data_IF_488651862074
#
_entry.id   IF_488651862074
#
_cell.length_a   1.000
_cell.length_b   1.000
_cell.length_c   1.000
_cell.angle_alpha   90.00
_cell.angle_beta   90.00
_cell.angle_gamma   90.00
#
_symmetry.space_group_name_H-M   'P 1'
#
loop_
_entity.id
_entity.type
_entity.pdbx_description
1 polymer ?
#
# COMPACT_ATOMS: atom_id res chain seq x y z
N UNK A 1 6.39 2.37 -20.92
CA UNK A 1 5.80 3.19 -21.26
C UNK A 1 5.68 4.70 -20.42
N UNK A 2 6.64 5.42 -20.29
CA UNK A 2 6.54 6.55 -19.14
C UNK A 2 5.17 7.41 -18.55
N UNK A 3 4.50 6.90 -19.92
CA UNK A 3 2.92 7.93 -19.37
C UNK A 3 2.19 6.47 -18.05
N UNK A 4 2.93 5.53 -17.89
CA UNK A 4 2.25 4.37 -17.17
C UNK A 4 2.80 4.35 -15.76
N UNK A 5 4.14 5.10 -15.95
CA UNK A 5 4.98 4.46 -14.56
C UNK A 5 4.76 5.24 -13.41
N UNK A 6 3.80 5.81 -13.05
CA UNK A 6 3.51 6.41 -11.73
C UNK A 6 2.56 5.36 -11.26
N UNK A 7 1.37 4.90 -11.93
CA UNK A 7 0.77 3.95 -11.61
C UNK A 7 1.47 2.58 -11.05
N UNK A 8 2.36 2.25 -11.93
CA UNK A 8 3.09 1.13 -11.86
C UNK A 8 3.83 1.23 -10.36
N UNK A 9 4.43 2.26 -10.49
CA UNK A 9 5.36 3.22 -8.91
C UNK A 9 4.55 2.72 -7.79
N UNK A 10 2.96 3.25 -7.81
CA UNK A 10 1.74 2.88 -6.77
C UNK A 10 1.53 1.31 -6.87
N UNK A 11 1.40 0.62 -7.84
CA UNK A 11 1.28 -0.81 -7.39
C UNK A 11 2.30 -1.48 -6.60
N UNK A 12 3.04 -1.06 -7.07
CA UNK A 12 5.04 -1.94 -6.63
C UNK A 12 5.00 -1.17 -4.50
N UNK A 13 4.56 -0.06 -4.45
CA UNK A 13 5.21 0.53 -3.23
C UNK A 13 4.23 -0.41 -2.25
N UNK A 14 2.46 -0.24 -2.69
CA UNK A 14 1.28 -0.58 -2.47
C UNK A 14 1.50 -2.51 -2.04
N UNK A 15 2.16 -3.06 -2.98
CA UNK A 15 2.19 -4.59 -2.74
C UNK A 15 3.78 -4.85 -1.81
N UNK A 16 4.63 -3.77 -1.78
CA UNK A 16 6.01 -4.20 -1.07
C UNK A 16 6.59 -3.47 0.11
N UNK A 17 5.33 -2.27 0.81
CA UNK A 17 5.47 -1.32 1.31
C UNK A 17 6.29 -1.05 1.51
N UNK A 18 7.55 -0.40 0.69
CA UNK A 18 8.75 0.46 0.66
C UNK A 18 8.29 1.76 -0.34
N UNK A 19 9.39 2.39 -0.08
CA UNK A 19 9.25 3.09 -1.66
C UNK A 19 9.75 2.66 -2.32
N UNK A 20 9.00 3.22 -3.76
CA UNK A 20 9.88 2.77 -5.29
C UNK A 20 10.24 3.87 -5.88
N UNK A 21 10.80 3.96 -6.93
CA UNK A 21 11.13 4.33 -8.08
C UNK A 21 11.00 3.66 -9.41
N UNK A 22 10.09 3.28 -10.09
CA UNK A 22 10.16 3.44 -11.84
C UNK A 22 10.58 3.98 -12.36
N UNK A 23 11.95 3.50 -12.95
CA UNK A 23 12.39 4.31 -14.62
C UNK A 23 12.42 4.29 -15.50
N UNK A 24 11.43 4.63 -16.52
CA UNK A 24 11.07 4.47 -18.04
C UNK A 24 12.85 4.71 -18.74
N UNK A 25 13.69 4.02 -19.25
CA UNK A 25 14.70 4.80 -20.34
C UNK A 25 14.46 4.78 -21.68
N UNK A 26 14.39 5.87 -21.95
CA UNK A 26 14.74 6.50 -23.44
C UNK A 26 16.18 6.48 -24.08
N UNK A 27 16.41 7.01 -25.18
CA UNK A 27 17.64 6.90 -26.24
C UNK A 27 19.01 8.00 -25.58
N UNK A 28 17.62 9.60 -25.38
CA UNK A 28 18.54 10.72 -24.64
C UNK A 28 18.21 10.96 -23.47
N UNK A 29 17.05 10.39 -22.60
CA UNK A 29 16.95 11.25 -21.50
C UNK A 29 16.07 9.60 -20.98
N UNK A 30 15.81 9.03 -19.64
CA UNK A 30 15.55 8.69 -18.62
C UNK A 30 14.38 9.48 -17.85
N UNK A 31 13.06 8.77 -17.75
CA UNK A 31 11.89 9.64 -17.23
C UNK A 31 11.38 8.37 -15.77
N UNK A 32 11.67 8.85 -14.39
CA UNK A 32 11.37 8.71 -13.16
C UNK A 32 10.02 8.59 -12.25
N UNK A 33 9.29 7.97 -12.44
CA UNK A 33 8.15 8.23 -11.33
C UNK A 33 7.96 7.22 -9.88
N UNK A 34 8.35 8.45 -8.90
CA UNK A 34 8.40 7.42 -7.54
C UNK A 34 7.03 7.29 -6.24
N UNK A 35 6.32 6.72 -5.71
CA UNK A 35 6.24 6.53 -4.65
C UNK A 35 6.76 6.07 -3.16
N UNK A 36 5.92 6.58 -2.28
CA UNK A 36 6.99 6.32 -1.23
C UNK A 36 5.48 6.11 -0.06
N UNK A 37 6.11 5.78 1.52
CA UNK A 37 5.57 5.55 2.14
C UNK A 37 5.79 6.19 3.61
N UNK A 38 4.73 6.48 4.13
CA UNK A 38 4.57 7.41 5.61
C UNK A 38 6.00 7.34 6.48
N UNK A 39 6.51 7.87 6.88
CA UNK A 39 7.48 8.40 7.36
C UNK A 39 8.93 8.00 6.78
N UNK A 40 8.81 8.45 5.45
CA UNK A 40 9.85 8.49 4.55
C UNK A 40 9.60 9.33 2.95
N UNK A 41 10.21 10.38 3.39
CA UNK A 41 10.50 11.76 2.17
C UNK A 41 11.19 11.19 0.85
N UNK A 42 10.56 10.82 -0.19
CA UNK A 42 11.34 10.25 -1.55
C UNK A 42 11.89 12.21 -2.09
N UNK A 43 11.13 12.90 -1.99
CA UNK A 43 11.46 14.64 -2.23
C UNK A 43 12.95 14.67 -1.68
N UNK A 44 13.22 14.14 -0.49
CA UNK A 44 14.65 14.94 0.18
C UNK A 44 15.17 13.65 0.18
N UNK A 45 15.04 12.07 -0.08
CA UNK A 45 16.04 11.33 -0.79
C UNK A 45 16.46 11.32 -2.01
N UNK A 46 15.77 12.13 -3.01
CA UNK A 46 15.73 12.69 -4.60
C UNK A 46 16.55 14.05 -4.39
N UNK A 47 16.81 14.91 -3.60
CA UNK A 47 17.27 16.08 -3.39
C UNK A 47 18.70 15.94 -3.39
N UNK A 48 19.53 14.82 -2.35
CA UNK A 48 20.25 14.11 -2.34
C UNK A 48 20.93 13.56 -3.32
N UNK A 49 20.05 13.97 -4.53
CA UNK A 49 20.98 13.05 -5.99
C UNK A 49 20.88 14.01 -6.97
N UNK A 50 20.42 15.06 -6.56
CA UNK A 50 20.45 16.67 -7.81
C UNK A 50 21.09 16.49 -8.65
N UNK A 51 22.22 16.63 -8.12
CA UNK A 51 23.57 16.38 -9.22
C UNK A 51 23.90 15.58 -10.40
N UNK A 52 23.00 14.37 -10.12
CA UNK A 52 22.68 13.16 -11.13
C UNK A 52 21.55 13.33 -12.33
N UNK A 53 20.88 14.19 -12.21
CA UNK A 53 19.46 14.73 -12.45
C UNK A 53 19.68 15.73 -13.27
N UNK A 54 18.92 15.67 -14.61
CA UNK A 54 18.24 17.03 -15.10
C UNK A 54 17.43 17.87 -14.54
N UNK A 55 16.16 17.52 -14.35
CA UNK A 55 15.07 17.90 -13.45
C UNK A 55 14.42 17.02 -12.85
N UNK A 56 14.30 17.54 -11.44
CA UNK A 56 12.99 16.42 -10.48
C UNK A 56 11.91 17.69 -9.65
N UNK A 57 11.03 16.78 -9.41
CA UNK A 57 9.87 17.62 -8.35
C UNK A 57 8.85 16.83 -7.87
N UNK A 58 8.46 17.25 -6.69
CA UNK A 58 7.45 16.32 -6.08
C UNK A 58 6.82 16.45 -4.83
N UNK A 59 6.01 15.74 -4.16
CA UNK A 59 6.45 15.98 -2.51
C UNK A 59 6.91 14.62 -1.87
N UNK A 60 6.64 14.74 -0.67
CA UNK A 60 7.55 13.49 0.35
C UNK A 60 6.76 12.11 -0.35
N UNK A 61 5.57 12.11 -0.98
CA UNK A 61 5.21 10.11 -0.87
C UNK A 61 5.39 10.62 -2.37
N UNK A 62 5.14 11.35 -3.64
CA UNK A 62 5.28 11.17 -4.79
C UNK A 62 6.00 12.42 -5.68
N UNK A 63 6.97 11.59 -6.29
CA UNK A 63 8.16 12.76 -6.79
C UNK A 63 8.50 12.19 -8.24
N UNK A 64 9.07 12.97 -9.52
CA UNK A 64 9.17 12.71 -10.38
C UNK A 64 10.54 13.21 -11.37
N UNK A 65 11.37 12.40 -11.76
CA UNK A 65 12.86 12.80 -11.70
C UNK A 65 13.08 12.74 -13.30
N UNK A 66 13.93 13.31 -14.35
CA UNK A 66 14.12 12.99 -15.59
C UNK A 66 15.96 13.54 -15.32
N UNK A 67 16.75 12.14 -16.00
CA UNK A 67 17.91 12.18 -15.71
C UNK A 67 18.63 11.56 -17.16
N UNK A 68 20.24 11.34 -17.13
CA UNK A 68 20.73 10.87 -18.65
C UNK A 68 20.59 9.68 -18.51
N UNK A 69 20.58 8.63 -19.12
CA UNK A 69 20.21 7.08 -19.21
C UNK A 69 21.67 6.75 -18.55
N UNK A 70 22.73 7.17 -18.60
CA UNK A 70 23.70 7.01 -18.40
C UNK A 70 23.99 6.94 -16.72
N UNK A 71 23.11 7.93 -15.93
CA UNK A 71 23.15 8.29 -14.59
C UNK A 71 22.62 7.14 -13.60
N UNK A 72 21.28 6.45 -14.52
CA UNK A 72 20.71 5.50 -13.74
C UNK A 72 21.48 4.83 -13.06
N UNK A 73 22.26 4.22 -12.88
CA UNK A 73 22.84 3.05 -11.95
C UNK A 73 23.32 3.97 -10.74
N UNK A 74 24.16 4.83 -10.96
CA UNK A 74 24.86 5.89 -10.23
C UNK A 74 23.62 6.07 -9.24
N UNK A 75 22.17 7.11 -9.81
CA UNK A 75 21.28 7.39 -9.18
C UNK A 75 20.40 6.00 -8.26
N UNK A 76 20.74 4.92 -9.07
CA UNK A 76 19.77 3.82 -8.11
C UNK A 76 20.89 3.53 -6.94
N UNK A 77 22.13 3.46 -7.07
CA UNK A 77 23.10 3.54 -6.28
C UNK A 77 23.29 4.43 -4.79
N UNK A 78 23.32 5.28 -5.26
CA UNK A 78 23.23 6.79 -4.48
C UNK A 78 21.83 6.32 -3.62
N UNK A 79 20.68 6.68 -3.90
CA UNK A 79 19.42 6.91 -3.24
C UNK A 79 18.87 5.62 -2.63
N UNK A 80 19.63 4.56 -2.59
CA UNK A 80 19.61 3.39 -1.91
C UNK A 80 20.36 3.70 -0.84
N UNK A 81 21.62 4.12 -0.55
CA UNK A 81 22.62 4.19 -0.42
C UNK A 81 21.98 5.34 1.27
N UNK A 82 21.72 6.75 0.90
CA UNK A 82 20.62 7.41 1.45
C UNK A 82 19.88 7.24 1.78
N UNK A 83 18.90 6.09 1.98
CA UNK A 83 18.22 5.04 2.23
C UNK A 83 18.87 4.20 3.54
N UNK A 84 19.47 3.99 3.44
CA UNK A 84 20.59 2.88 4.27
C UNK A 84 20.95 4.00 5.54
N UNK A 85 21.79 4.90 5.09
CA UNK A 85 22.41 5.43 5.99
C UNK A 85 21.08 6.42 7.03
N UNK A 86 19.89 7.27 6.52
CA UNK A 86 18.78 7.90 6.95
C UNK A 86 17.90 6.88 7.42
N UNK A 87 17.73 5.66 7.01
CA UNK A 87 16.90 4.83 7.42
C UNK A 87 17.19 3.49 8.01
N UNK A 88 18.20 3.21 9.10
CA UNK A 88 18.63 1.92 8.98
C UNK A 88 17.26 0.95 9.53
N UNK A 89 16.31 1.17 9.94
CA UNK A 89 14.95 0.31 9.84
C UNK A 89 14.22 1.27 9.04
N UNK A 90 13.63 0.62 8.00
CA UNK A 90 12.28 1.36 6.91
C UNK A 90 11.20 1.68 7.64
N UNK A 91 10.57 2.68 7.86
CA UNK A 91 9.20 2.65 8.00
C UNK A 91 8.15 1.39 8.03
N UNK A 92 7.58 1.11 8.45
CA UNK A 92 6.36 0.04 8.07
C UNK A 92 4.97 0.77 7.89
N UNK A 93 4.74 -0.09 6.94
CA UNK A 93 3.47 0.44 7.11
C UNK A 93 2.23 0.04 7.86
N UNK A 94 1.48 1.33 8.80
CA UNK A 94 0.86 1.08 9.74
C UNK A 94 -0.53 1.26 8.78
N UNK A 95 -1.34 0.89 9.75
CA UNK A 95 -3.03 0.67 9.56
C UNK A 95 -3.61 1.18 10.63
N UNK A 96 -3.96 2.60 10.18
CA UNK A 96 -4.73 3.42 11.50
C UNK A 96 -6.17 3.04 11.55
N UNK A 97 -7.13 2.08 12.68
CA UNK A 97 -8.21 2.32 12.92
C UNK A 97 -8.43 3.08 13.93
N UNK A 98 -9.91 3.73 13.24
CA UNK A 98 -10.88 4.45 14.14
C UNK A 98 -11.50 3.85 15.03
N UNK A 99 -11.65 2.67 15.63
CA UNK A 99 -12.05 1.84 16.55
C UNK A 99 -12.11 0.80 16.51
N UNK A 100 -12.06 -0.11 17.39
CA UNK A 100 -12.07 -2.01 17.65
C UNK A 100 -13.72 -2.00 17.73
N UNK A 101 -14.16 -2.75 16.98
CA UNK A 101 -15.46 -2.80 16.66
C UNK A 101 -15.52 -4.80 17.68
N UNK A 102 -16.81 -4.90 18.52
CA UNK A 102 -17.31 -5.99 18.79
C UNK A 102 -17.85 -6.96 17.80
N UNK A 103 -17.54 -7.80 17.36
CA UNK A 103 -18.20 -8.81 16.13
C UNK A 103 -19.34 -8.58 16.47
N UNK A 104 -20.36 -9.13 17.65
CA UNK A 104 -21.77 -9.12 17.78
C UNK A 104 -22.39 -7.80 17.53
N UNK A 105 -21.99 -6.76 17.49
CA UNK A 105 -22.96 -5.32 16.81
C UNK A 105 -22.55 -5.21 15.67
N UNK A 106 -22.26 -6.32 14.71
CA UNK A 106 -22.00 -5.42 13.32
C UNK A 106 -23.49 -5.96 12.91
N UNK A 107 -23.69 -5.02 12.35
CA UNK A 107 -25.52 -4.74 11.20
C UNK A 107 -25.29 -4.29 10.19
N UNK A 108 -26.14 -4.63 9.78
CA UNK A 108 -26.79 -3.99 8.24
C UNK A 108 -27.37 -2.15 8.37
N UNK A 109 -27.67 -2.00 10.01
CA UNK A 109 -28.05 -0.34 10.31
C UNK A 109 -27.10 -0.16 10.34
N UNK A 110 -25.63 -0.81 11.50
CA UNK A 110 -24.98 -0.21 11.82
C UNK A 110 -24.06 0.35 10.21
N UNK A 111 -23.91 -0.60 9.17
CA UNK A 111 -23.16 -0.07 8.35
C UNK A 111 -23.47 0.56 7.27
N UNK A 112 -25.55 1.01 7.07
CA UNK A 112 -25.74 1.80 6.88
C UNK A 112 -25.66 3.39 7.37
N UNK A 113 -25.84 3.51 8.56
CA UNK A 113 -25.25 4.49 9.44
C UNK A 113 -24.05 5.08 9.22
N UNK A 114 -23.16 4.99 8.57
CA UNK A 114 -21.82 4.91 8.31
C UNK A 114 -22.03 5.91 6.94
N UNK A 115 -22.69 5.86 6.18
CA UNK A 115 -23.33 6.96 5.21
C UNK A 115 -23.63 8.24 5.31
N UNK A 116 -23.88 8.52 6.79
CA UNK A 116 -24.27 9.80 7.31
C UNK A 116 -22.69 10.53 6.93
N UNK A 117 -21.57 9.88 6.86
CA UNK A 117 -20.53 10.34 7.31
C UNK A 117 -19.89 10.62 5.90
N UNK A 118 -20.46 10.58 4.77
CA UNK A 118 -20.30 11.09 3.24
C UNK A 118 -20.42 12.61 2.80
N UNK A 119 -19.48 12.99 2.05
CA UNK A 119 -18.79 11.95 1.03
C UNK A 119 -17.28 11.89 1.45
N UNK A 120 -16.49 10.81 1.16
CA UNK A 120 -15.11 10.33 1.59
C UNK A 120 -14.19 10.99 0.89
N UNK A 121 -13.29 11.02 1.18
CA UNK A 121 -12.21 11.74 0.22
C UNK A 121 -11.02 12.17 0.64
N UNK A 122 -10.60 12.99 0.26
CA UNK A 122 -9.30 13.44 0.97
C UNK A 122 -9.46 14.56 1.96
N UNK A 123 -9.21 13.91 3.39
CA UNK A 123 -9.77 14.95 4.46
C UNK A 123 -10.76 14.36 5.46
N UNK A 124 -11.53 13.92 4.46
CA UNK A 124 -12.38 12.66 5.03
C UNK A 124 -12.39 10.98 4.88
N UNK A 125 -11.17 10.73 5.12
CA UNK A 125 -11.35 8.74 4.81
C UNK A 125 -12.53 8.00 5.55
N UNK A 126 -12.93 7.17 4.37
CA UNK A 126 -13.85 5.91 4.92
C UNK A 126 -12.46 5.39 6.54
N UNK A 127 -14.05 5.41 7.27
CA UNK A 127 -13.51 4.64 8.72
C UNK A 127 -13.08 3.26 8.29
N UNK A 128 -11.89 2.79 9.18
CA UNK A 128 -11.01 1.47 9.01
C UNK A 128 -11.63 1.04 10.57
N UNK A 129 -12.23 -0.04 10.56
CA UNK A 129 -12.81 -1.07 11.74
C UNK A 129 -11.85 -2.04 12.28
N UNK A 130 -11.53 -2.42 13.37
CA UNK A 130 -10.58 -3.96 13.57
C UNK A 130 -11.25 -4.65 14.27
N UNK A 131 -11.16 -6.01 13.73
CA UNK A 131 -12.03 -7.22 14.82
C UNK A 131 -10.69 -7.57 15.17
N UNK A 132 -10.37 -8.11 16.13
CA UNK A 132 -9.27 -8.61 16.93
C UNK A 132 -9.54 -10.42 17.08
N UNK A 133 -8.87 -10.80 16.84
CA UNK A 133 -8.69 -12.14 17.38
C UNK A 133 -9.98 -13.18 16.96
N UNK A 134 -10.22 -12.98 15.59
CA UNK A 134 -11.33 -14.00 14.95
C UNK A 134 -10.49 -14.88 14.35
N UNK A 135 -11.67 -16.08 14.86
CA UNK A 135 -10.82 -17.34 14.49
C UNK A 135 -11.47 -17.48 12.66
N UNK A 136 -10.39 -17.63 11.97
CA UNK A 136 -10.91 -18.42 9.90
C UNK A 136 -11.23 -19.53 10.36
N UNK A 137 -12.76 -19.54 10.30
CA UNK A 137 -13.33 -21.08 10.05
C UNK A 137 -13.76 -21.79 8.28
N UNK A 138 -13.76 -20.79 7.82
CA UNK A 138 -14.17 -21.49 6.52
C UNK A 138 -13.45 -20.41 5.06
N UNK A 139 -12.67 -20.37 4.07
CA UNK A 139 -12.59 -19.86 3.09
C UNK A 139 -12.84 -20.79 2.31
N UNK A 140 -13.76 -19.87 1.29
CA UNK A 140 -14.60 -20.35 -0.14
C UNK A 140 -13.75 -19.28 -1.31
N UNK A 141 -13.77 -19.97 -2.31
CA UNK A 141 -12.97 -19.10 -3.37
C UNK A 141 -14.45 -18.54 -4.58
N UNK A 142 -14.19 -17.53 -4.57
CA UNK A 142 -15.43 -16.84 -5.68
C UNK A 142 -14.92 -15.82 -6.56
N UNK A 143 -15.89 -15.35 -7.23
CA UNK A 143 -15.77 -14.84 -9.00
C UNK A 143 -14.67 -15.40 -9.64
N UNK A 144 -14.83 -17.15 -10.01
CA UNK A 144 -13.63 -17.50 -10.75
C UNK A 144 -12.51 -17.67 -10.14
N UNK A 145 -12.91 -17.50 -8.60
CA UNK A 145 -11.34 -18.15 -7.96
C UNK A 145 -10.55 -16.73 -7.69
N UNK A 146 -10.62 -15.65 -8.26
CA UNK A 146 -9.87 -14.73 -8.00
C UNK A 146 -9.84 -13.49 -6.65
N UNK A 147 -11.01 -13.72 -5.89
CA UNK A 147 -11.63 -13.39 -4.59
C UNK A 147 -11.22 -14.45 -3.53
N UNK A 148 -11.50 -14.16 -2.14
CA UNK A 148 -12.05 -14.91 -1.18
C UNK A 148 -13.30 -14.66 -0.10
N UNK A 149 -13.94 -15.44 0.28
CA UNK A 149 -14.74 -15.06 1.09
C UNK A 149 -14.47 -15.95 2.24
N UNK A 150 -14.58 -15.04 3.19
CA UNK A 150 -14.17 -15.99 4.36
C UNK A 150 -15.16 -16.03 5.51
N UNK A 151 -15.27 -17.01 6.26
CA UNK A 151 -15.97 -17.08 7.54
C UNK A 151 -15.27 -16.62 9.07
N UNK A 152 -15.37 -16.06 9.87
CA UNK A 152 -14.83 -15.51 11.03
C UNK A 152 -15.48 -15.16 11.85
N UNK A 153 -15.00 -16.56 12.90
CA UNK A 153 -16.03 -16.84 14.16
C UNK A 153 -15.47 -15.90 15.30
N UNK A 154 -15.73 -15.92 16.73
CA UNK A 154 -15.82 -15.09 17.80
C UNK A 154 -16.66 -14.97 18.99
N UNK A 155 -16.82 -15.97 20.08
CA UNK A 155 -17.82 -16.05 21.16
C UNK A 155 -19.44 -15.97 20.36
N UNK A 156 -19.61 -16.72 19.60
CA UNK A 156 -20.85 -17.23 19.05
C UNK A 156 -21.40 -16.08 17.98
N UNK A 157 -20.44 -15.18 17.88
CA UNK A 157 -20.80 -14.08 16.65
C UNK A 157 -19.89 -15.07 15.53
N UNK A 158 -20.70 -14.73 14.11
CA UNK A 158 -20.05 -15.43 12.54
C UNK A 158 -20.24 -14.20 12.02
N UNK A 159 -19.08 -14.06 11.52
CA UNK A 159 -19.00 -12.63 10.36
C UNK A 159 -18.50 -12.53 8.81
N UNK A 160 -18.82 -12.67 7.78
CA UNK A 160 -18.37 -12.96 6.03
C UNK A 160 -18.02 -11.30 6.05
N UNK A 161 -16.51 -11.81 5.60
CA UNK A 161 -16.03 -11.11 4.83
C UNK A 161 -15.39 -11.27 3.77
N UNK A 162 -14.68 -10.43 2.84
CA UNK A 162 -14.85 -10.53 1.52
C UNK A 162 -12.76 -9.59 1.34
N UNK A 163 -12.07 -10.93 1.20
CA UNK A 163 -10.76 -10.57 0.63
C UNK A 163 -11.08 -10.88 -1.04
N UNK A 164 -10.62 -9.35 -1.60
CA UNK A 164 -10.81 -8.99 -3.43
C UNK A 164 -9.55 -9.06 -3.57
N UNK A 165 -9.26 -9.58 -4.84
CA UNK A 165 -8.03 -9.82 -5.45
C UNK A 165 -7.03 -10.80 -5.06
N UNK A 166 -7.21 -12.05 -4.23
CA UNK A 166 -6.58 -12.87 -3.81
C UNK A 166 -6.87 -14.13 -3.99
N UNK A 167 -6.10 -15.15 -4.28
CA UNK A 167 -6.54 -16.43 -4.34
C UNK A 167 -5.93 -16.81 -3.49
N UNK A 168 -6.56 -18.74 -3.36
CA UNK A 168 -6.04 -19.53 -2.10
C UNK A 168 -5.00 -19.66 -2.33
N UNK A 169 -3.82 -19.42 -2.46
CA UNK A 169 -2.56 -20.23 -2.48
C UNK A 169 -1.80 -19.03 -2.06
N UNK A 170 -2.18 -17.34 -2.32
CA UNK A 170 -1.85 -16.12 -1.64
C UNK A 170 -2.56 -16.04 -0.17
N UNK A 171 -3.04 -16.58 0.20
CA UNK A 171 -3.77 -16.48 1.61
C UNK A 171 -2.82 -17.10 2.36
N UNK A 172 -2.28 -16.26 3.32
CA UNK A 172 -0.97 -16.22 4.36
C UNK A 172 -1.61 -17.03 5.47
N UNK A 173 -2.58 -17.37 5.80
CA UNK A 173 -3.72 -17.89 6.76
C UNK A 173 -4.03 -19.32 6.64
N UNK A 174 -4.54 -20.48 7.59
CA UNK A 174 -4.89 -21.43 7.55
C UNK A 174 -6.53 -21.57 8.32
N UNK A 175 -7.37 -22.06 8.25
CA UNK A 175 -8.70 -22.73 8.53
C UNK A 175 -7.96 -23.25 10.46
N UNK A 176 -8.73 -22.61 11.18
CA UNK A 176 -8.70 -22.20 12.67
C UNK A 176 -7.16 -21.79 12.70
N UNK A 177 -6.60 -20.45 12.31
CA UNK A 177 -6.17 -19.43 12.94
C UNK A 177 -6.83 -18.23 13.30
N UNK A 178 -6.09 -17.47 14.59
CA UNK A 178 -6.80 -16.14 14.97
C UNK A 178 -5.99 -14.93 13.82
N UNK A 179 -7.20 -14.38 13.76
CA UNK A 179 -6.84 -13.12 12.64
C UNK A 179 -7.57 -11.69 12.97
N UNK A 180 -6.53 -10.59 12.90
CA UNK A 180 -6.84 -9.63 13.49
C UNK A 180 -7.57 -8.70 12.06
#
# INVERSE_FOLDING_TARGET
HHGVIGIVASRVTERCGKPCMIISRGETEAKGSGRSIEGFSLFEAICACGDLLIKFGGHPMAAGITLKPENIEAFRKRINQYAAEHFPQMPTQTVTLDCKLNPAALSVSMAQSLTQLEPFGNGNPQPVFGLFNMELSNVTPVGGGGHLRLTLEKNGAVITAMRFNTKPEELPYHIGDKID
#
